data_IF_874506960915
#
_entry.id   IF_874506960915
#
_cell.length_a   1.000
_cell.length_b   1.000
_cell.length_c   1.000
_cell.angle_alpha   90.00
_cell.angle_beta   90.00
_cell.angle_gamma   90.00
#
_symmetry.space_group_name_H-M   'P 1'
#
loop_
_entity.id
_entity.type
_entity.pdbx_description
1 polymer ?
#
# COMPACT_ATOMS: atom_id res chain seq x y z
N UNK A 1 17.37 -19.00 -8.06
CA UNK A 1 16.56 -18.36 -8.34
C UNK A 1 16.48 -18.25 -6.42
N UNK A 2 16.30 -16.81 -5.90
CA UNK A 2 16.13 -16.96 -4.75
C UNK A 2 14.47 -16.84 -4.45
N UNK A 3 13.87 -17.76 -3.21
CA UNK A 3 12.73 -18.13 -3.08
C UNK A 3 11.95 -17.00 -2.43
N UNK A 4 10.74 -16.29 -2.80
CA UNK A 4 10.82 -15.17 -2.58
C UNK A 4 9.95 -15.85 -1.06
N UNK A 5 9.96 -14.86 -0.34
CA UNK A 5 9.65 -15.71 1.45
C UNK A 5 8.57 -14.90 1.68
N UNK A 6 7.92 -15.31 2.03
CA UNK A 6 6.34 -14.96 2.22
C UNK A 6 5.96 -13.70 3.43
N UNK A 7 5.28 -12.77 2.83
CA UNK A 7 5.09 -11.24 4.67
C UNK A 7 5.20 -11.85 5.68
N UNK A 8 4.36 -12.90 6.06
CA UNK A 8 4.44 -13.46 7.76
C UNK A 8 5.49 -14.10 7.76
N UNK A 9 6.40 -14.62 7.10
CA UNK A 9 7.71 -15.18 7.46
C UNK A 9 9.11 -14.10 7.71
N UNK A 10 8.97 -13.03 7.05
CA UNK A 10 9.51 -11.82 6.88
C UNK A 10 8.97 -10.97 8.34
N UNK A 11 7.87 -10.73 8.51
CA UNK A 11 7.67 -10.09 9.82
C UNK A 11 7.72 -11.11 10.83
N UNK A 12 8.05 -12.34 11.05
CA UNK A 12 8.33 -12.94 12.06
C UNK A 12 9.57 -13.04 12.40
N UNK A 13 10.92 -12.85 11.18
CA UNK A 13 12.15 -12.38 11.96
C UNK A 13 12.34 -11.10 12.44
N UNK A 14 11.77 -10.07 11.81
CA UNK A 14 11.78 -8.57 12.02
C UNK A 14 11.39 -8.52 13.35
N UNK A 15 10.52 -9.24 14.21
CA UNK A 15 10.03 -9.06 15.47
C UNK A 15 10.53 -9.93 16.27
N UNK A 16 11.78 -10.31 15.91
CA UNK A 16 12.38 -10.98 16.89
C UNK A 16 14.11 -9.96 16.97
N UNK A 17 13.89 -9.18 15.50
CA UNK A 17 15.34 -8.66 15.53
C UNK A 17 15.44 -6.76 15.80
N UNK A 18 13.99 -6.64 15.21
CA UNK A 18 13.78 -5.04 14.61
C UNK A 18 14.13 -4.39 16.39
N UNK A 19 13.91 -4.47 17.31
CA UNK A 19 14.23 -3.97 18.76
C UNK A 19 15.51 -3.92 18.80
N UNK A 20 16.45 -4.79 18.63
CA UNK A 20 18.01 -4.39 18.83
C UNK A 20 18.40 -3.50 17.77
N UNK A 21 17.80 -3.36 16.71
CA UNK A 21 18.62 -2.69 15.62
C UNK A 21 17.55 -2.15 14.64
N UNK A 22 16.96 -0.71 15.49
CA UNK A 22 15.86 -0.14 14.84
C UNK A 22 15.74 0.62 13.51
N UNK A 23 17.22 0.78 13.56
CA UNK A 23 17.27 1.29 12.24
C UNK A 23 17.87 0.79 10.93
N UNK A 24 18.34 -0.58 11.45
CA UNK A 24 18.49 -1.85 10.34
C UNK A 24 16.90 -2.12 9.49
N UNK A 25 16.25 -2.09 10.74
CA UNK A 25 15.21 -2.98 10.76
C UNK A 25 13.93 -1.61 10.04
N UNK A 26 14.24 -0.33 9.99
CA UNK A 26 13.53 0.50 9.12
C UNK A 26 14.17 0.31 7.63
N UNK A 27 15.11 0.81 7.88
CA UNK A 27 15.86 0.40 6.27
C UNK A 27 15.80 -0.62 5.42
N UNK A 28 15.83 -1.82 6.39
CA UNK A 28 15.36 -2.78 5.48
C UNK A 28 13.78 -3.29 5.01
N UNK A 29 12.95 -3.17 6.00
CA UNK A 29 11.58 -2.60 5.66
C UNK A 29 11.51 -1.86 4.84
N UNK A 30 11.58 -0.51 4.57
CA UNK A 30 11.68 0.70 3.31
C UNK A 30 12.51 -0.36 2.15
N UNK A 31 13.60 -0.81 2.11
CA UNK A 31 13.49 -1.60 1.05
C UNK A 31 13.20 -2.44 0.21
N UNK A 32 12.55 -3.42 1.52
CA UNK A 32 11.79 -4.97 1.56
C UNK A 32 10.89 -4.28 0.27
N UNK A 33 9.74 -3.68 0.98
CA UNK A 33 8.22 -3.33 0.47
C UNK A 33 8.49 -2.45 -0.74
N UNK A 34 9.38 -1.64 -1.36
CA UNK A 34 9.97 -0.97 -2.30
C UNK A 34 9.89 -2.45 -3.44
N UNK A 35 10.16 -3.56 -3.24
CA UNK A 35 10.19 -4.45 -3.96
C UNK A 35 8.87 -5.34 -4.08
N UNK A 36 8.14 -4.48 -3.60
CA UNK A 36 6.63 -5.44 -3.79
C UNK A 36 5.86 -4.40 -4.52
N UNK A 37 4.92 -4.81 -5.32
CA UNK A 37 3.93 -3.86 -6.31
C UNK A 37 2.56 -4.33 -5.58
N UNK A 38 1.58 -3.17 -5.76
CA UNK A 38 0.44 -3.25 -5.39
C UNK A 38 -0.01 -3.79 -4.43
N UNK A 39 -1.25 -4.56 -4.52
CA UNK A 39 -2.04 -5.45 -3.25
C UNK A 39 -0.73 -6.07 -2.15
N UNK A 40 0.51 -6.28 -3.00
CA UNK A 40 1.26 -7.47 -1.89
C UNK A 40 2.31 -6.06 -1.18
N UNK A 41 2.83 -5.07 -1.58
CA UNK A 41 3.19 -3.78 -1.47
C UNK A 41 2.35 -3.71 0.46
N UNK A 42 1.00 -3.31 -0.15
CA UNK A 42 -0.11 -2.72 0.82
C UNK A 42 0.06 -4.00 1.76
N UNK A 43 -0.55 -5.11 1.88
CA UNK A 43 -0.23 -6.06 2.60
C UNK A 43 0.82 -6.22 3.62
N UNK A 44 2.07 -6.18 2.77
CA UNK A 44 3.32 -6.10 3.56
C UNK A 44 3.78 -4.77 4.72
N UNK A 45 2.80 -3.30 3.96
CA UNK A 45 2.94 -2.02 4.96
C UNK A 45 2.60 -2.34 5.92
N UNK A 46 1.11 -3.09 5.39
CA UNK A 46 -0.05 -3.21 6.77
C UNK A 46 0.39 -4.54 8.24
N UNK A 47 1.13 -5.19 7.79
CA UNK A 47 1.78 -6.56 8.37
C UNK A 47 3.10 -5.83 9.29
N UNK A 48 4.04 -4.98 8.63
CA UNK A 48 5.16 -4.59 9.47
C UNK A 48 4.37 -3.25 9.65
N UNK A 49 3.38 -2.66 9.93
CA UNK A 49 3.05 -1.65 10.82
C UNK A 49 3.21 -1.58 12.15
N UNK A 50 2.67 -2.87 12.83
CA UNK A 50 2.56 -3.21 13.93
C UNK A 50 3.95 -3.06 15.06
N UNK A 51 5.33 -3.15 14.06
CA UNK A 51 6.76 -3.15 14.43
C UNK A 51 6.90 -2.10 15.13
N UNK A 52 6.16 -0.83 14.46
CA UNK A 52 6.52 1.15 14.91
C UNK A 52 5.42 1.28 16.04
N UNK A 53 4.11 0.82 16.14
CA UNK A 53 2.96 0.76 17.31
C UNK A 53 3.41 0.04 18.21
N UNK A 54 3.82 -0.82 18.17
CA UNK A 54 4.68 -1.74 19.62
C UNK A 54 5.96 -1.23 19.98
N UNK A 55 6.70 -0.14 19.38
CA UNK A 55 8.01 0.56 19.87
C UNK A 55 9.05 -0.72 19.45
N UNK A 56 8.88 -1.77 18.43
CA UNK A 56 10.18 -2.66 18.46
C UNK A 56 10.69 -1.69 17.83
N UNK A 57 9.89 -0.71 16.63
CA UNK A 57 11.29 0.45 16.08
C UNK A 57 10.83 1.77 16.55
N UNK A 58 12.22 1.66 17.78
CA UNK A 58 11.62 2.90 18.17
C UNK A 58 13.05 4.10 17.49
N UNK A 59 12.45 4.69 16.30
CA UNK A 59 13.05 6.08 15.89
C UNK A 59 12.24 7.68 16.04
N UNK A 60 13.01 8.27 15.63
CA UNK A 60 12.19 9.78 15.38
C UNK A 60 10.89 9.62 14.53
N UNK A 61 9.75 9.85 14.86
CA UNK A 61 8.06 9.57 13.80
C UNK A 61 7.97 8.66 13.22
N UNK A 62 8.43 7.48 14.49
CA UNK A 62 8.28 6.17 13.43
C UNK A 62 6.89 5.73 13.35
N UNK A 63 5.81 6.24 14.53
CA UNK A 63 4.47 6.15 14.26
C UNK A 63 3.95 7.05 12.46
N UNK A 64 4.60 8.44 12.52
CA UNK A 64 4.78 8.67 11.15
C UNK A 64 5.26 8.18 9.65
N UNK A 65 6.54 7.81 9.81
CA UNK A 65 7.04 6.82 8.30
C UNK A 65 6.05 6.02 8.35
N UNK A 66 5.76 4.99 9.29
CA UNK A 66 4.63 3.78 9.37
C UNK A 66 3.33 4.34 8.46
N UNK A 67 2.76 5.24 8.98
CA UNK A 67 1.32 5.43 8.74
C UNK A 67 1.57 6.23 7.23
N UNK A 68 2.77 7.20 6.97
CA UNK A 68 3.21 7.59 5.50
C UNK A 68 3.06 6.05 4.55
N UNK A 69 4.33 5.18 5.22
CA UNK A 69 3.70 3.84 4.27
C UNK A 69 2.92 3.15 3.71
N UNK A 70 2.01 3.18 4.50
CA UNK A 70 0.46 2.42 4.14
C UNK A 70 -0.18 3.65 3.63
N UNK A 71 -0.37 5.08 3.56
CA UNK A 71 -0.69 5.54 2.90
C UNK A 71 -0.25 5.69 1.59
N UNK A 72 0.81 5.58 1.30
CA UNK A 72 1.61 5.55 -0.33
C UNK A 72 1.44 4.25 -0.80
N UNK A 73 1.58 2.93 -0.35
CA UNK A 73 0.84 1.54 -0.57
C UNK A 73 -0.56 1.61 -1.17
N UNK A 74 -1.12 2.50 0.19
CA UNK A 74 -3.27 2.23 -0.40
C UNK A 74 -3.12 3.22 -1.98
N UNK A 75 -2.65 4.22 -2.02
CA UNK A 75 -2.92 5.35 -2.94
C UNK A 75 -2.16 4.18 -4.59
N UNK A 76 -1.00 3.36 -4.20
CA UNK A 76 -0.89 2.68 -5.61
C UNK A 76 -1.70 1.51 -6.05
N UNK A 77 -2.06 0.71 -4.85
CA UNK A 77 -2.87 -0.24 -4.87
C UNK A 77 -4.33 0.27 -5.30
N UNK A 78 -5.05 1.94 -5.23
CA UNK A 78 -5.60 2.41 -5.73
C UNK A 78 -5.84 2.81 -6.72
N UNK A 79 -4.55 3.29 -7.36
CA UNK A 79 -4.39 3.44 -8.70
C UNK A 79 -4.35 1.90 -9.95
N UNK A 80 -3.61 1.19 -9.18
CA UNK A 80 -3.60 0.06 -9.96
C UNK A 80 -4.74 -0.60 -10.17
N UNK A 81 -5.59 -0.27 -9.41
CA UNK A 81 -7.43 -1.06 -9.76
C UNK A 81 -7.86 -0.21 -10.10
N UNK A 82 -7.60 0.92 -10.56
CA UNK A 82 -8.47 1.86 -11.48
C UNK A 82 -7.66 1.56 -12.77
N UNK A 83 -6.74 0.99 -12.84
CA UNK A 83 -6.34 1.11 -13.95
C UNK A 83 -6.38 -0.64 -14.83
N UNK A 84 -6.40 -1.55 -13.66
CA UNK A 84 -7.14 -2.22 -14.59
C UNK A 84 -8.67 -2.71 -14.67
N UNK A 85 -9.53 -1.79 -14.16
CA UNK A 85 -11.25 -1.92 -14.31
C UNK A 85 -11.35 -1.16 -15.22
N UNK A 86 -10.38 0.06 -15.66
CA UNK A 86 -10.77 1.11 -16.81
C UNK A 86 -11.30 0.28 -17.70
N UNK A 87 -10.50 -1.03 -18.11
CA UNK A 87 -10.79 -1.72 -19.99
C UNK A 87 -12.12 -2.20 -20.10
N UNK A 88 -12.94 -2.56 -18.48
CA UNK A 88 -14.08 -3.54 -18.93
C UNK A 88 -14.86 -3.58 -19.54
N UNK A 89 -15.45 -1.99 -19.67
CA UNK A 89 -16.13 -1.58 -20.64
C UNK A 89 -16.17 -1.86 -21.87
N UNK A 90 -14.54 -1.71 -22.28
CA UNK A 90 -14.09 -2.60 -23.83
C UNK A 90 -14.69 -3.90 -23.82
N UNK A 91 -14.40 -4.72 -22.79
CA UNK A 91 -14.49 -6.11 -22.44
C UNK A 91 -15.60 -6.25 -22.79
N UNK A 92 -16.83 -5.41 -21.90
CA UNK A 92 -18.13 -5.87 -21.94
C UNK A 92 -18.95 -6.30 -23.20
N UNK A 93 -18.46 -5.61 -24.46
CA UNK A 93 -18.60 -5.54 -26.04
C UNK A 93 -18.14 -6.84 -26.39
N UNK A 94 -17.71 -7.32 -26.18
CA UNK A 94 -17.13 -8.96 -26.25
C UNK A 94 -18.03 -10.28 -26.42
N UNK A 95 -18.38 -10.74 -27.28
CA UNK A 95 -19.48 -11.97 -27.26
C UNK A 95 -19.49 -12.87 -26.81
N UNK A 96 -17.77 -12.84 -26.32
CA UNK A 96 -17.44 -13.90 -25.08
C UNK A 96 -17.67 -13.17 -23.45
N UNK A 97 -18.13 -12.17 -23.72
CA UNK A 97 -18.74 -11.24 -21.83
C UNK A 97 -20.02 -12.51 -21.27
N UNK A 98 -19.32 -12.84 -20.13
CA UNK A 98 -20.69 -13.63 -19.43
C UNK A 98 -21.62 -12.52 -18.93
N UNK A 99 -20.91 -10.37 -18.58
CA UNK A 99 -21.26 -9.62 -18.21
C UNK A 99 -22.04 -8.64 -18.99
N UNK A 100 -22.99 -8.09 -18.62
CA UNK A 100 -23.64 -6.80 -19.32
C UNK A 100 -22.64 -5.42 -19.89
N UNK A 101 -23.38 -4.63 -20.31
CA UNK A 101 -22.74 -3.08 -20.31
C UNK A 101 -23.30 -2.56 -18.74
N UNK A 102 -24.00 -2.64 -18.62
CA UNK A 102 -24.80 -1.99 -17.34
C UNK A 102 -23.85 -2.46 -16.11
N UNK A 103 -23.55 -3.32 -15.52
CA UNK A 103 -22.17 -3.98 -15.19
C UNK A 103 -20.51 -2.99 -15.03
N UNK A 104 -20.55 -3.16 -16.33
CA UNK A 104 -19.16 -2.39 -16.59
C UNK A 104 -19.14 -0.40 -16.55
N UNK A 105 -20.58 -0.12 -16.83
CA UNK A 105 -20.75 1.02 -16.21
C UNK A 105 -21.00 1.40 -15.01
N UNK A 106 -20.89 0.13 -13.63
CA UNK A 106 -20.83 0.66 -12.41
C UNK A 106 -19.73 0.18 -12.08
N UNK A 107 -18.62 -0.32 -12.95
CA UNK A 107 -17.21 -0.17 -12.69
C UNK A 107 -16.60 0.96 -12.98
N UNK A 108 -16.96 1.45 -14.20
CA UNK A 108 -16.25 2.87 -14.53
C UNK A 108 -16.61 3.81 -14.04
N UNK A 109 -17.60 3.83 -13.36
CA UNK A 109 -18.40 4.85 -12.17
C UNK A 109 -17.86 4.60 -11.10
N UNK A 110 -17.45 3.23 -10.17
CA UNK A 110 -16.37 3.00 -9.25
C UNK A 110 -15.37 3.92 -8.83
N UNK A 111 -14.78 3.68 -10.63
CA UNK A 111 -13.20 3.94 -10.65
C UNK A 111 -13.34 5.60 -10.69
N UNK A 112 -14.22 6.26 -11.49
CA UNK A 112 -13.82 7.74 -11.96
C UNK A 112 -14.66 9.17 -10.60
N UNK A 113 -15.06 7.84 -9.89
CA UNK A 113 -15.90 8.52 -8.50
C UNK A 113 -15.11 8.11 -6.99
N UNK A 114 -15.44 6.98 -6.74
CA UNK A 114 -15.26 6.58 -5.29
C UNK A 114 -13.65 6.43 -5.62
N UNK A 115 -13.09 5.89 -6.16
CA UNK A 115 -11.86 5.50 -6.41
C UNK A 115 -10.93 6.33 -6.20
N UNK A 116 -11.13 7.54 -7.48
CA UNK A 116 -10.32 8.33 -7.82
C UNK A 116 -10.09 9.49 -6.12
N UNK A 117 -11.38 9.73 -5.42
CA UNK A 117 -11.54 10.54 -4.31
C UNK A 117 -10.83 10.15 -3.64
N UNK A 118 -10.46 8.77 -3.14
CA UNK A 118 -10.29 8.25 -2.26
C UNK A 118 -8.73 8.38 -2.28
N UNK A 119 -7.80 8.05 -3.23
CA UNK A 119 -6.61 8.16 -3.74
C UNK A 119 -6.43 9.50 -3.95
N UNK A 120 -6.84 10.67 -3.81
CA UNK A 120 -6.55 12.04 -3.78
C UNK A 120 -6.60 12.73 -2.12
N UNK A 121 -7.72 12.22 -2.03
CA UNK A 121 -7.56 11.80 -0.47
C UNK A 121 -6.73 12.03 0.85
N UNK A 122 -6.17 10.51 0.31
CA UNK A 122 -4.55 9.95 1.13
C UNK A 122 -3.35 10.42 0.29
N UNK A 123 -3.08 11.13 -1.02
CA UNK A 123 -1.88 12.16 -1.00
C UNK A 123 -2.04 13.26 -0.10
N UNK A 124 -3.25 13.93 -0.34
CA UNK A 124 -2.99 15.09 0.52
C UNK A 124 -3.08 14.75 2.18
N UNK A 125 -3.21 13.37 2.44
CA UNK A 125 -2.86 13.33 4.11
C UNK A 125 -1.61 13.30 3.62
N UNK A 126 -0.98 11.93 2.78
CA UNK A 126 0.47 12.44 2.92
C UNK A 126 1.27 13.38 2.69
N UNK A 127 0.83 14.13 1.67
CA UNK A 127 1.46 15.09 1.95
C UNK A 127 1.76 16.64 3.14
N UNK A 128 0.86 16.17 3.83
CA UNK A 128 0.39 17.25 4.97
C UNK A 128 1.62 16.50 6.22
N UNK A 129 1.41 14.94 6.28
CA UNK A 129 1.81 14.51 6.79
C UNK A 129 3.27 14.39 6.93
N UNK A 130 3.93 14.66 5.68
CA UNK A 130 5.79 14.90 5.45
C UNK A 130 5.65 16.20 5.87
N UNK A 131 4.82 17.04 5.86
CA UNK A 131 5.16 18.70 6.08
C UNK A 131 5.14 18.64 7.79
N UNK A 132 4.73 18.06 8.41
CA UNK A 132 4.77 18.31 9.93
C UNK A 132 6.09 17.13 10.51
N UNK A 133 6.30 16.15 10.02
CA UNK A 133 7.78 15.82 9.80
C UNK A 133 8.59 16.63 9.55
N UNK A 134 8.96 16.96 8.60
CA UNK A 134 10.28 18.50 8.22
C UNK A 134 10.38 19.45 8.77
N UNK A 135 8.91 19.54 9.96
CA UNK A 135 8.53 21.19 11.02
C UNK A 135 9.20 20.61 12.09
N UNK A 136 9.29 19.30 12.43
CA UNK A 136 9.56 19.28 14.12
C UNK A 136 10.89 19.42 14.60
#
# INVERSE_FOLDING_TARGET
MASRQPVSGVVDVLRNVAGEHPEVADEFITAWTSTLEGAERLAASLAVSSLYVLDLVHLEHAEDRMLKSVLDASIQTLQELQHELADYPEVAISPDASFDTGFAEILQNIVTGPLEQAATQLQTQTELLNSSMNNA
#
